data_IF_107995485145
#
_entry.id   IF_107995485145
#
_cell.length_a   1.000
_cell.length_b   1.000
_cell.length_c   1.000
_cell.angle_alpha   90.00
_cell.angle_beta   90.00
_cell.angle_gamma   90.00
#
_symmetry.space_group_name_H-M   'P 1'
#
loop_
_entity.id
_entity.type
_entity.pdbx_description
1 polymer ?
#
# COMPACT_ATOMS: atom_id res chain seq x y z
N UNK A 1 -1.61 1.56 17.08
CA UNK A 1 -2.77 0.94 15.69
C UNK A 1 -1.79 1.85 14.43
N UNK A 2 -1.60 0.75 13.56
CA UNK A 2 -0.88 1.19 12.15
C UNK A 2 -1.31 1.88 11.48
N UNK A 3 -0.67 2.64 10.28
CA UNK A 3 -1.71 3.20 9.48
C UNK A 3 -2.25 1.90 8.65
N UNK A 4 -1.99 1.12 8.60
CA UNK A 4 -2.21 0.06 7.71
C UNK A 4 -3.63 -0.71 8.27
N UNK A 5 -3.78 -0.62 9.32
CA UNK A 5 -5.21 -1.01 10.39
C UNK A 5 -6.59 -0.18 10.24
N UNK A 6 -6.14 1.25 10.16
CA UNK A 6 -7.11 2.03 10.03
C UNK A 6 -7.67 3.53 9.05
N UNK A 7 -6.04 3.47 8.70
CA UNK A 7 -6.50 4.65 7.70
C UNK A 7 -7.19 4.55 6.37
N UNK A 8 -8.01 4.60 5.42
CA UNK A 8 -8.80 4.29 4.19
C UNK A 8 -7.63 4.73 3.30
N UNK A 9 -7.85 4.14 1.86
CA UNK A 9 -7.08 4.31 0.91
C UNK A 9 -7.53 5.48 0.47
N UNK A 10 -6.58 6.44 0.16
CA UNK A 10 -6.10 7.61 -0.69
C UNK A 10 -5.92 9.00 0.40
N UNK A 11 -6.23 8.55 2.00
CA UNK A 11 -5.75 9.30 2.34
C UNK A 11 -4.39 9.45 2.92
N UNK A 12 -3.65 10.52 3.09
CA UNK A 12 -2.24 11.03 3.84
C UNK A 12 -2.60 10.79 5.02
N UNK A 13 -1.46 10.33 5.66
CA UNK A 13 -0.99 9.90 7.63
C UNK A 13 0.04 10.72 7.70
N UNK A 14 0.18 11.62 8.68
CA UNK A 14 1.40 11.96 9.37
C UNK A 14 1.98 10.27 10.08
N UNK A 15 3.17 9.84 9.70
CA UNK A 15 3.90 9.14 10.02
C UNK A 15 4.94 9.48 11.34
N UNK A 16 5.10 10.78 12.16
CA UNK A 16 5.63 11.56 12.80
C UNK A 16 6.76 11.76 12.33
N UNK A 17 7.98 10.98 13.20
CA UNK A 17 9.41 11.07 12.94
C UNK A 17 9.58 10.40 11.50
N UNK A 18 8.90 9.74 10.72
CA UNK A 18 9.39 9.09 9.80
C UNK A 18 9.12 9.71 8.77
N UNK A 19 8.07 10.46 8.73
CA UNK A 19 7.38 11.36 7.39
C UNK A 19 6.00 11.48 7.39
N UNK A 20 5.70 10.97 5.84
CA UNK A 20 4.01 10.81 5.65
C UNK A 20 4.03 9.53 5.22
N UNK A 21 2.80 8.59 5.05
CA UNK A 21 2.28 7.43 4.07
C UNK A 21 1.06 7.73 3.77
N UNK A 22 0.59 7.28 2.62
CA UNK A 22 -0.93 6.68 2.33
C UNK A 22 -0.92 5.57 1.56
N UNK A 23 -2.50 4.64 2.34
CA UNK A 23 -2.69 3.63 1.24
C UNK A 23 -3.57 3.69 0.27
N UNK A 24 -2.40 3.20 -0.63
CA UNK A 24 -2.91 3.32 -2.58
C UNK A 24 -3.80 2.40 -2.97
N UNK A 25 -3.84 1.49 -1.92
CA UNK A 25 -5.06 0.18 -2.87
C UNK A 25 -5.51 -0.53 -1.47
N UNK A 26 -6.64 -1.08 -1.55
CA UNK A 26 -7.04 -2.22 -0.06
C UNK A 26 -7.85 -3.36 -1.52
N UNK A 27 -7.30 -4.39 -1.00
CA UNK A 27 -7.64 -5.44 -2.20
C UNK A 27 -7.87 -6.52 -1.53
N UNK A 28 -8.54 -8.18 -2.06
CA UNK A 28 -8.55 -8.93 -1.31
C UNK A 28 -7.35 -9.83 -2.24
N UNK A 29 -6.65 -10.31 -1.66
CA UNK A 29 -5.72 -11.42 -2.43
C UNK A 29 -5.90 -12.79 -2.73
N UNK A 30 -5.83 -13.48 -3.76
CA UNK A 30 -5.36 -14.51 -3.89
C UNK A 30 -5.95 -15.66 -2.74
N UNK A 31 -5.60 -16.03 -1.22
CA UNK A 31 -5.48 -16.22 -0.29
C UNK A 31 -6.80 -15.90 0.46
N UNK A 32 -7.55 -14.86 0.21
CA UNK A 32 -8.84 -13.83 0.86
C UNK A 32 -8.49 -12.99 1.97
N UNK A 33 -7.29 -13.47 1.97
CA UNK A 33 -6.62 -12.24 3.11
C UNK A 33 -6.69 -10.81 2.10
N UNK A 34 -7.13 -9.71 3.27
CA UNK A 34 -6.74 -7.96 2.65
C UNK A 34 -5.20 -8.08 2.84
N UNK A 35 -5.36 -7.61 1.86
CA UNK A 35 -4.14 -6.85 1.04
C UNK A 35 -3.88 -5.22 0.92
N UNK A 36 -2.58 -4.50 0.75
CA UNK A 36 -2.64 -3.10 0.89
C UNK A 36 -1.79 -2.67 -0.01
N UNK A 37 -1.32 -2.03 -0.59
CA UNK A 37 -0.68 -1.12 -1.32
C UNK A 37 -0.50 -0.26 -0.93
N UNK A 38 0.88 0.50 -0.60
CA UNK A 38 1.13 1.65 0.52
C UNK A 38 2.12 2.21 -0.10
N UNK A 39 2.41 3.86 0.13
CA UNK A 39 3.70 4.34 -0.16
C UNK A 39 3.94 5.04 1.13
N UNK A 40 5.55 5.27 1.37
CA UNK A 40 5.73 6.15 2.72
C UNK A 40 6.91 7.11 2.12
N UNK A 41 6.74 8.49 2.08
CA UNK A 41 7.53 9.56 1.65
C UNK A 41 8.56 9.96 3.16
N UNK A 42 9.19 9.35 3.04
CA UNK A 42 10.46 9.78 4.11
C UNK A 42 11.00 11.12 4.22
N UNK A 43 11.63 11.69 5.62
CA UNK A 43 11.51 13.09 5.76
C UNK A 43 12.80 13.59 5.11
N UNK A 44 13.63 12.89 4.14
CA UNK A 44 14.62 12.86 3.57
C UNK A 44 14.21 12.85 1.82
N UNK A 45 13.48 13.11 1.50
CA UNK A 45 12.68 13.54 0.19
C UNK A 45 12.34 11.77 -0.63
N UNK A 46 13.13 10.51 0.63
CA UNK A 46 12.58 9.73 -0.86
C UNK A 46 11.34 9.03 -0.54
N UNK A 47 10.58 8.47 -1.29
CA UNK A 47 9.74 7.79 -1.57
C UNK A 47 9.97 5.79 -1.99
N UNK A 48 9.30 5.72 -0.76
CA UNK A 48 8.99 4.18 -1.32
C UNK A 48 7.48 3.39 -1.56
N UNK A 49 7.31 2.66 -2.20
CA UNK A 49 6.07 1.84 -1.93
C UNK A 49 6.54 0.48 -1.16
N UNK A 50 5.31 0.08 -1.01
CA UNK A 50 5.21 -1.30 -0.61
C UNK A 50 4.12 -2.23 -0.40
N UNK A 51 3.78 -3.56 -0.28
CA UNK A 51 2.69 -4.34 -0.36
C UNK A 51 2.69 -5.17 0.52
N UNK A 52 1.47 -4.75 1.54
CA UNK A 52 1.25 -5.35 2.63
C UNK A 52 0.14 -6.70 2.87
N UNK A 53 0.69 -7.77 3.64
CA UNK A 53 -1.06 -8.55 3.52
C UNK A 53 -1.24 -8.96 5.22
N UNK A 54 -2.28 -8.76 5.01
CA UNK A 54 -2.62 -9.13 6.75
C UNK A 54 -2.16 -10.60 6.72
N UNK A 55 -1.90 -10.95 7.76
CA UNK A 55 -1.32 -12.32 8.07
C UNK A 55 -2.74 -13.27 8.69
N UNK A 56 -2.62 -14.46 9.19
CA UNK A 56 -3.82 -14.83 10.17
C UNK A 56 -4.12 -14.28 11.36
N UNK A 57 -5.31 -14.52 11.78
CA UNK A 57 -5.66 -13.70 12.88
C UNK A 57 -4.52 -13.41 14.12
N UNK A 58 -4.26 -12.11 14.05
CA UNK A 58 -3.38 -11.89 15.08
C UNK A 58 -2.04 -12.20 14.88
N UNK A 59 -1.69 -12.29 13.71
CA UNK A 59 -0.32 -12.25 13.16
C UNK A 59 0.52 -10.73 12.47
N UNK A 60 -0.39 -10.19 12.35
CA UNK A 60 -0.31 -8.69 12.11
C UNK A 60 -0.18 -8.40 10.38
N UNK A 61 0.88 -7.43 10.22
CA UNK A 61 0.96 -7.27 8.69
C UNK A 61 2.51 -8.01 8.03
N UNK A 62 1.79 -8.76 6.99
CA UNK A 62 3.46 -9.00 6.26
C UNK A 62 4.18 -8.59 5.45
N UNK A 63 5.16 -8.07 4.73
CA UNK A 63 5.63 -7.14 3.91
C UNK A 63 5.43 -7.76 2.55
N UNK A 64 5.12 -8.06 1.57
CA UNK A 64 5.25 -9.14 0.08
C UNK A 64 5.95 -8.47 -0.74
N UNK A 65 5.80 -7.06 -0.58
CA UNK A 65 7.18 -5.98 -1.64
C UNK A 65 7.60 -5.20 -1.06
N UNK A 66 8.61 -4.76 -1.40
CA UNK A 66 9.61 -3.51 -1.07
C UNK A 66 9.88 -2.63 -1.79
N UNK A 67 9.96 -1.17 -2.81
CA UNK A 67 11.02 -1.25 -3.61
C UNK A 67 10.68 0.35 -3.60
N UNK A 68 12.20 1.32 -3.83
CA UNK A 68 12.33 2.46 -3.53
C UNK A 68 11.64 2.94 -4.87
N UNK A 69 10.84 4.34 -4.95
CA UNK A 69 10.36 5.11 -6.08
C UNK A 69 11.47 5.40 -7.43
N UNK A 70 10.99 5.65 -8.37
CA UNK A 70 12.29 5.82 -9.35
C UNK A 70 12.21 7.97 -8.90
N UNK A 71 13.24 8.47 -9.01
CA UNK A 71 13.36 9.85 -8.62
C UNK A 71 12.77 10.46 -10.58
N UNK A 72 11.48 11.24 -10.59
CA UNK A 72 11.25 11.62 -11.99
C UNK A 72 12.51 12.41 -12.55
N UNK A 73 12.79 11.81 -13.80
CA UNK A 73 13.41 12.97 -14.55
C UNK A 73 12.71 12.98 -16.21
N UNK A 74 13.11 14.55 -15.91
CA UNK A 74 12.51 15.42 -17.25
C UNK A 74 10.91 15.71 -17.00
N UNK A 75 9.94 15.95 -18.33
CA UNK A 75 8.90 16.58 -18.25
C UNK A 75 8.12 15.79 -17.93
N UNK A 76 7.88 14.38 -18.86
CA UNK A 76 7.58 13.36 -19.15
C UNK A 76 7.74 12.05 -18.49
N UNK A 77 6.63 11.71 -18.38
CA UNK A 77 5.72 10.17 -17.17
C UNK A 77 5.48 9.68 -18.41
N UNK A 78 5.58 8.36 -17.40
CA UNK A 78 5.01 6.67 -18.17
C UNK A 78 3.64 7.09 -17.14
N UNK A 79 2.36 6.04 -17.71
CA UNK A 79 1.16 6.28 -16.98
C UNK A 79 1.74 5.42 -15.85
N UNK A 80 2.40 3.79 -15.82
CA UNK A 80 3.00 3.87 -14.59
C UNK A 80 3.65 4.65 -13.89
N UNK A 81 4.31 5.90 -13.78
CA UNK A 81 4.83 7.02 -13.32
C UNK A 81 6.38 6.30 -12.74
N UNK A 82 6.39 6.93 -11.73
CA UNK A 82 7.50 6.91 -10.46
C UNK A 82 7.63 5.37 -9.86
N UNK A 83 6.25 4.64 -10.28
CA UNK A 83 5.93 3.53 -9.04
C UNK A 83 7.09 2.43 -8.93
N UNK A 84 7.17 2.10 -8.03
CA UNK A 84 8.30 1.14 -7.43
C UNK A 84 7.93 -0.30 -8.36
N UNK A 85 8.87 -0.88 -9.26
CA UNK A 85 8.30 -2.07 -10.20
C UNK A 85 7.96 -3.22 -9.59
N UNK A 86 9.07 -3.69 -8.17
CA UNK A 86 8.73 -4.31 -7.65
C UNK A 86 7.39 -5.26 -7.04
N UNK A 87 6.74 -3.34 -6.75
CA UNK A 87 5.41 -3.45 -5.73
C UNK A 87 4.52 -3.85 -6.85
N UNK A 88 4.30 -2.71 -7.87
CA UNK A 88 3.52 -3.21 -9.27
C UNK A 88 3.49 -4.95 -9.57
N UNK A 89 4.81 -5.70 -10.15
CA UNK A 89 4.51 -6.92 -10.22
C UNK A 89 4.01 -7.52 -8.98
N UNK A 90 4.08 -7.37 -7.70
CA UNK A 90 3.49 -8.18 -6.67
C UNK A 90 1.80 -7.91 -6.06
N UNK A 91 1.57 -6.59 -6.66
CA UNK A 91 0.62 -6.45 -6.72
C UNK A 91 -0.47 -7.41 -7.74
N UNK A 92 0.14 -6.82 -8.70
CA UNK A 92 -0.32 -7.57 -10.26
C UNK A 92 -0.53 -9.12 -10.02
N UNK A 93 0.42 -9.81 -9.33
CA UNK A 93 0.20 -11.24 -8.80
C UNK A 93 -0.45 -12.05 -7.99
N UNK A 94 -1.13 -11.31 -6.97
CA UNK A 94 -2.01 -11.10 -5.49
C UNK A 94 -3.49 -10.90 -5.64
N UNK A 95 -3.50 -9.85 -6.71
CA UNK A 95 -5.03 -9.34 -6.81
C UNK A 95 -5.72 -10.32 -7.27
N UNK A 96 -6.77 -10.45 -6.58
CA UNK A 96 -8.06 -11.47 -7.09
C UNK A 96 -9.43 -10.97 -6.76
N UNK A 97 -9.72 -9.29 -7.32
CA UNK A 97 -10.78 -9.16 -7.15
C UNK A 97 -10.45 -7.35 -7.25
N UNK A 98 -11.15 -6.74 -7.69
CA UNK A 98 -11.33 -5.11 -7.59
C UNK A 98 -10.59 -4.11 -6.52
N UNK A 99 -10.46 -3.36 -6.45
CA UNK A 99 -10.03 -2.42 -5.35
C UNK A 99 -11.64 -2.38 -4.69
N UNK A 100 -11.04 -2.65 -2.97
CA UNK A 100 -12.03 -2.30 -2.22
C UNK A 100 -12.48 -0.36 -1.94
N UNK A 101 -13.51 -0.44 -1.98
CA UNK A 101 -13.75 0.96 -1.76
C UNK A 101 -14.44 1.39 -0.69
N UNK A 102 -14.65 2.72 0.17
CA UNK A 102 -15.49 3.28 0.88
C UNK A 102 -15.73 2.56 2.20
N UNK A 103 -17.51 1.86 2.03
CA UNK A 103 -17.24 1.00 2.96
C UNK A 103 -17.07 -0.77 2.91
N UNK A 104 -17.13 -1.06 2.01
CA UNK A 104 -16.45 -2.18 1.71
C UNK A 104 -14.93 -2.16 2.02
N UNK A 105 -13.88 -1.34 2.37
CA UNK A 105 -12.82 -1.62 2.52
C UNK A 105 -12.48 -1.13 4.26
N UNK A 106 -13.64 -0.56 4.77
CA UNK A 106 -13.71 0.29 6.35
C UNK A 106 -14.26 -1.93 7.04
N UNK A 107 -15.54 -1.89 6.27
CA UNK A 107 -15.71 -3.23 6.63
C UNK A 107 -14.87 -4.72 6.57
N UNK A 108 -13.42 -4.48 5.73
CA UNK A 108 -12.32 -5.33 5.83
C UNK A 108 -11.73 -5.12 6.77
N UNK A 109 -11.11 -3.85 7.38
CA UNK A 109 -10.28 -3.49 8.14
C UNK A 109 -10.77 -3.81 9.87
N UNK A 110 -12.33 -3.74 9.80
CA UNK A 110 -12.74 -4.08 10.94
C UNK A 110 -12.44 -5.51 11.51
N UNK A 111 -12.45 -6.60 10.29
CA UNK A 111 -12.08 -7.97 10.39
C UNK A 111 -10.87 -8.45 10.36
N UNK A 112 -9.86 -8.15 9.85
CA UNK A 112 -8.40 -8.35 9.84
C UNK A 112 -7.60 -9.04 11.53
#
# INVERSE_FOLDING_TARGET
>A
TSMLDTAPSGQNVDLASLGSGEVVLSFRGTGGQLCRQFMVKGKGGTTSDALACAGPSDSGWQIEAYGRRATPAGEMKLAAGDAAPAVVAAVDAIIDSDPLLGSDEAAALGRK
#
